data_IF_131470416117
#
_entry.id   IF_131470416117
#
_cell.length_a   1.000
_cell.length_b   1.000
_cell.length_c   1.000
_cell.angle_alpha   90.00
_cell.angle_beta   90.00
_cell.angle_gamma   90.00
#
_symmetry.space_group_name_H-M   'P 1'
#
loop_
_entity.id
_entity.type
_entity.pdbx_description
1 polymer ?
#
# COMPACT_ATOMS: atom_id res chain seq x y z
N UNK A 1 -2.62 -1.15 -10.75
CA UNK A 1 -1.34 -1.47 -11.25
C UNK A 1 -0.77 -2.71 -10.24
N UNK A 2 -1.08 -2.47 -8.71
CA UNK A 2 -0.53 -3.69 -8.08
C UNK A 2 -0.56 -5.05 -8.77
N UNK A 3 -1.59 -5.70 -9.70
CA UNK A 3 -1.72 -6.81 -10.08
C UNK A 3 -0.63 -7.11 -11.35
N UNK A 4 -0.18 -5.82 -11.60
CA UNK A 4 1.31 -5.91 -12.94
C UNK A 4 2.37 -6.72 -12.26
N UNK A 5 2.22 -6.99 -10.86
CA UNK A 5 3.79 -7.42 -10.49
C UNK A 5 3.17 -8.95 -10.12
N UNK A 6 1.78 -9.77 -10.74
CA UNK A 6 1.00 -10.74 -9.85
C UNK A 6 2.15 -11.71 -10.64
N UNK A 7 2.83 -11.46 -11.94
CA UNK A 7 3.25 -12.49 -12.47
C UNK A 7 4.67 -12.89 -11.83
N UNK A 8 5.21 -11.96 -10.87
CA UNK A 8 6.46 -12.27 -9.89
C UNK A 8 5.92 -12.94 -8.97
N UNK A 9 4.47 -13.14 -8.12
CA UNK A 9 4.59 -13.94 -7.37
C UNK A 9 3.72 -15.27 -7.90
N UNK A 10 3.58 -15.63 -9.10
CA UNK A 10 3.25 -16.93 -9.68
C UNK A 10 4.96 -17.29 -9.90
N UNK A 11 5.53 -16.61 -9.69
CA UNK A 11 7.21 -16.82 -10.01
C UNK A 11 7.86 -17.68 -8.94
N UNK A 12 7.77 -16.60 -7.42
CA UNK A 12 7.61 -17.05 -5.85
C UNK A 12 7.02 -18.37 -5.50
N UNK A 13 5.65 -18.16 -6.16
CA UNK A 13 4.95 -19.75 -5.88
C UNK A 13 5.87 -21.08 -6.46
N UNK A 14 6.21 -20.54 -7.66
CA UNK A 14 6.78 -22.13 -8.66
C UNK A 14 8.35 -22.35 -7.66
N UNK A 15 8.59 -21.44 -7.71
CA UNK A 15 10.30 -21.70 -6.87
C UNK A 15 10.34 -22.03 -5.66
N UNK A 16 9.53 -21.57 -4.55
CA UNK A 16 9.18 -22.23 -3.48
C UNK A 16 8.54 -23.16 -2.72
N UNK A 17 7.15 -23.41 -3.65
CA UNK A 17 6.31 -24.20 -3.19
C UNK A 17 6.85 -25.70 -4.12
N UNK A 18 6.26 -25.30 -5.23
CA UNK A 18 6.38 -26.18 -5.91
C UNK A 18 8.36 -26.52 -6.33
N UNK A 19 8.88 -25.92 -6.33
CA UNK A 19 10.17 -25.79 -6.35
C UNK A 19 10.74 -26.36 -7.83
N UNK A 20 10.07 -26.15 -8.78
CA UNK A 20 10.29 -25.84 -10.36
C UNK A 20 11.42 -25.31 -10.35
N UNK A 21 12.34 -25.24 -11.68
CA UNK A 21 13.47 -24.78 -11.94
C UNK A 21 12.85 -23.03 -12.27
N UNK A 22 13.69 -22.03 -12.25
CA UNK A 22 13.83 -20.59 -12.41
C UNK A 22 13.46 -20.46 -14.05
N UNK A 23 14.21 -21.09 -14.69
CA UNK A 23 14.15 -20.73 -16.32
C UNK A 23 12.52 -21.29 -16.87
N UNK A 24 12.19 -22.50 -16.70
CA UNK A 24 11.05 -23.00 -16.87
C UNK A 24 9.67 -21.92 -16.23
N UNK A 25 10.09 -21.66 -14.75
CA UNK A 25 8.83 -20.96 -14.48
C UNK A 25 9.12 -19.17 -14.93
N UNK A 26 9.66 -18.83 -15.38
CA UNK A 26 9.88 -17.65 -16.27
C UNK A 26 9.16 -18.10 -17.41
N UNK A 27 9.37 -18.87 -18.60
CA UNK A 27 9.44 -18.98 -19.50
C UNK A 27 7.64 -19.33 -19.81
N UNK A 28 7.02 -20.17 -18.43
CA UNK A 28 5.45 -19.95 -18.52
C UNK A 28 4.72 -18.89 -18.04
N UNK A 29 5.77 -17.99 -18.01
CA UNK A 29 5.28 -16.88 -17.50
C UNK A 29 5.20 -15.66 -18.23
N UNK A 30 5.88 -15.65 -19.17
CA UNK A 30 6.09 -14.56 -20.25
C UNK A 30 5.20 -13.78 -21.20
N UNK A 31 3.80 -14.60 -20.81
CA UNK A 31 2.53 -13.81 -21.58
C UNK A 31 2.23 -13.03 -20.38
N UNK A 32 2.26 -13.30 -19.45
CA UNK A 32 1.88 -12.47 -18.10
C UNK A 32 2.91 -11.35 -18.19
N UNK A 33 3.77 -11.49 -18.10
CA UNK A 33 5.45 -10.04 -17.71
C UNK A 33 5.24 -8.94 -19.14
N UNK A 34 4.73 -9.99 -20.42
CA UNK A 34 4.60 -8.89 -21.86
C UNK A 34 3.20 -8.15 -21.33
N UNK A 35 2.21 -8.79 -20.72
CA UNK A 35 0.89 -7.81 -20.80
C UNK A 35 0.93 -6.96 -19.49
N UNK A 36 1.89 -7.17 -18.61
CA UNK A 36 2.13 -6.39 -17.36
C UNK A 36 3.25 -5.29 -17.87
N UNK A 37 3.71 -5.49 -18.58
CA UNK A 37 4.73 -4.45 -18.79
C UNK A 37 4.22 -3.56 -20.16
N UNK A 38 3.48 -3.84 -21.04
CA UNK A 38 2.64 -2.96 -21.52
C UNK A 38 1.44 -2.18 -20.94
N UNK A 39 1.14 -2.62 -19.71
CA UNK A 39 -0.36 -1.91 -19.18
C UNK A 39 1.29 -1.06 -18.56
N UNK A 40 2.22 -1.22 -17.67
CA UNK A 40 3.21 -0.50 -16.92
C UNK A 40 3.56 0.77 -18.24
N UNK A 41 3.74 0.44 -19.02
CA UNK A 41 4.12 2.11 -20.59
C UNK A 41 3.37 2.33 -20.42
N UNK A 42 1.89 1.93 -20.97
CA UNK A 42 0.71 2.74 -21.19
C UNK A 42 0.45 3.76 -20.06
N UNK A 43 0.11 2.72 -18.58
CA UNK A 43 0.55 4.16 -17.31
C UNK A 43 1.16 4.92 -17.36
N UNK A 44 2.71 4.71 -17.26
CA UNK A 44 3.84 5.27 -17.02
C UNK A 44 3.82 6.70 -18.48
N UNK A 45 2.88 6.32 -19.70
CA UNK A 45 2.95 7.63 -20.22
C UNK A 45 1.49 8.23 -20.26
N UNK A 46 0.47 8.31 -19.39
CA UNK A 46 -0.35 8.40 -19.03
C UNK A 46 -0.30 9.40 -18.26
N UNK A 47 0.86 9.40 -17.30
CA UNK A 47 0.57 10.17 -16.03
C UNK A 47 1.59 11.34 -16.48
N UNK A 48 1.16 13.00 -15.79
CA UNK A 48 1.85 13.76 -16.05
C UNK A 48 3.35 13.47 -15.98
N UNK A 49 4.55 14.10 -16.06
CA UNK A 49 6.03 14.18 -15.53
C UNK A 49 5.93 14.87 -13.89
N UNK A 50 5.81 14.57 -12.94
CA UNK A 50 5.63 14.98 -11.59
C UNK A 50 7.40 14.91 -11.09
N UNK A 51 8.57 15.21 -11.86
CA UNK A 51 9.56 15.54 -11.42
C UNK A 51 10.41 14.76 -10.96
N UNK A 52 10.18 13.59 -10.43
CA UNK A 52 10.38 12.99 -9.53
C UNK A 52 11.52 12.07 -9.41
N UNK A 53 12.26 11.87 -8.41
CA UNK A 53 13.79 11.02 -8.45
C UNK A 53 13.29 9.89 -7.80
N UNK A 54 13.17 8.44 -7.77
CA UNK A 54 13.39 7.62 -6.62
C UNK A 54 14.58 7.58 -5.80
N UNK A 55 14.68 8.13 -4.94
CA UNK A 55 15.09 8.33 -3.78
C UNK A 55 14.66 7.71 -3.21
N UNK A 56 16.19 6.57 -2.79
CA UNK A 56 16.16 5.32 -2.00
C UNK A 56 15.41 5.57 -0.59
N UNK A 57 15.43 6.62 0.05
CA UNK A 57 15.23 6.59 1.75
C UNK A 57 13.52 6.94 1.33
N UNK A 58 13.40 7.82 0.88
CA UNK A 58 12.13 7.83 0.30
C UNK A 58 10.94 6.92 -0.13
N UNK A 59 11.73 6.02 -0.78
CA UNK A 59 10.66 5.35 -0.93
C UNK A 59 11.09 4.09 0.11
N UNK A 60 11.87 3.96 0.87
CA UNK A 60 11.91 3.37 2.27
C UNK A 60 11.04 3.61 3.39
N UNK A 61 10.86 5.06 3.49
CA UNK A 61 9.57 5.21 4.19
C UNK A 61 8.22 5.36 3.83
N UNK A 62 8.21 5.79 2.36
CA UNK A 62 6.76 5.06 1.50
C UNK A 62 6.30 3.37 1.89
N UNK A 63 7.64 2.83 1.78
CA UNK A 63 7.37 1.18 1.97
C UNK A 63 6.67 1.02 3.29
N UNK A 64 7.63 1.52 4.52
CA UNK A 64 6.96 1.23 5.67
C UNK A 64 5.65 1.92 6.18
N UNK A 65 5.35 2.79 5.53
CA UNK A 65 3.94 3.78 5.89
C UNK A 65 2.82 2.69 5.09
N UNK A 66 3.18 2.17 3.59
CA UNK A 66 2.53 1.76 3.39
C UNK A 66 2.18 0.08 4.02
N UNK A 67 2.97 -0.60 4.51
CA UNK A 67 3.29 -1.63 5.75
C UNK A 67 2.28 -0.86 6.99
N UNK A 68 2.44 0.19 7.41
CA UNK A 68 1.59 0.70 8.57
C UNK A 68 0.25 1.13 8.34
N UNK A 69 -0.31 1.24 7.14
CA UNK A 69 -1.21 1.33 6.79
C UNK A 69 -2.32 0.08 6.22
N UNK A 70 -0.95 -0.82 5.89
CA UNK A 70 -1.63 -2.32 5.79
C UNK A 70 -2.37 -2.58 6.69
N UNK A 71 -1.57 -2.64 7.89
CA UNK A 71 -1.94 -3.03 8.98
C UNK A 71 -2.99 -2.86 10.13
N UNK A 72 -3.83 -1.92 8.98
CA UNK A 72 -5.10 -1.08 9.49
C UNK A 72 -5.40 0.24 10.71
N UNK A 73 -4.03 0.20 11.18
CA UNK A 73 -3.55 0.89 12.34
C UNK A 73 -2.83 2.65 11.81
N UNK A 74 -3.11 2.38 10.51
CA UNK A 74 -2.32 3.93 9.77
C UNK A 74 -3.12 4.78 9.74
N UNK A 75 -2.76 6.17 9.87
CA UNK A 75 -3.21 7.25 9.62
C UNK A 75 -3.77 7.30 8.06
N UNK A 76 -4.76 7.07 7.56
CA UNK A 76 -5.23 7.31 6.00
C UNK A 76 -5.14 8.44 5.56
N UNK A 77 -3.94 8.80 4.89
CA UNK A 77 -3.23 10.48 4.32
C UNK A 77 -3.05 9.48 3.14
N UNK A 78 -3.22 10.68 1.84
CA UNK A 78 -2.95 10.99 0.57
C UNK A 78 -1.42 11.42 1.15
N UNK A 79 -0.15 10.23 0.52
CA UNK A 79 1.05 10.99 1.43
C UNK A 79 1.76 10.61 0.41
N UNK A 80 2.84 11.35 0.54
CA UNK A 80 4.03 11.87 -0.13
C UNK A 80 5.15 12.41 0.76
N UNK A 81 6.31 11.48 0.65
CA UNK A 81 7.94 11.51 1.75
C UNK A 81 7.76 13.22 0.79
N UNK A 82 8.14 14.05 1.15
CA UNK A 82 8.83 15.46 0.66
C UNK A 82 9.91 14.97 0.31
N UNK A 83 10.93 15.44 -1.15
CA UNK A 83 12.46 15.00 -1.41
C UNK A 83 13.41 16.14 0.22
N UNK A 84 13.75 16.02 0.87
CA UNK A 84 14.86 16.40 1.71
C UNK A 84 16.22 16.55 1.33
N UNK A 85 16.56 18.00 1.27
CA UNK A 85 17.39 18.84 0.60
C UNK A 85 18.57 17.93 1.04
N UNK A 86 18.47 18.25 2.01
CA UNK A 86 19.93 18.19 3.27
C UNK A 86 20.09 15.94 2.83
N UNK A 87 18.98 15.55 2.22
CA UNK A 87 19.57 14.19 2.42
C UNK A 87 20.61 13.54 1.99
N UNK A 88 22.11 13.66 2.20
CA UNK A 88 23.42 12.91 1.97
C UNK A 88 23.06 11.57 1.27
N UNK A 89 24.51 11.48 0.66
CA UNK A 89 24.42 10.29 0.29
C UNK A 89 24.21 8.66 1.27
N UNK A 90 24.93 9.00 3.18
CA UNK A 90 24.72 8.16 3.82
C UNK A 90 23.27 7.36 3.71
N UNK A 91 22.44 8.20 4.56
CA UNK A 91 21.14 7.91 4.14
C UNK A 91 20.14 7.71 3.31
N UNK A 92 21.02 7.73 1.59
CA UNK A 92 20.24 6.70 0.36
C UNK A 92 21.07 5.59 0.25
N UNK A 93 22.15 5.36 1.03
CA UNK A 93 22.85 3.90 0.80
C UNK A 93 22.08 3.58 1.84
N UNK A 94 21.87 4.01 3.43
CA UNK A 94 21.10 3.20 4.14
C UNK A 94 19.73 2.76 3.83
N UNK A 95 18.80 3.87 3.49
CA UNK A 95 17.34 3.72 2.19
C UNK A 95 17.52 2.08 1.65
N UNK A 96 18.47 2.34 0.59
CA UNK A 96 18.72 1.04 -0.32
C UNK A 96 19.53 -0.48 0.46
N UNK A 97 19.91 -0.08 1.12
CA UNK A 97 20.36 -1.15 2.10
C UNK A 97 19.36 -1.72 2.66
N UNK A 98 18.39 -1.38 3.70
CA UNK A 98 17.45 -1.46 3.94
C UNK A 98 16.05 -2.07 3.49
N UNK A 99 15.74 -1.32 2.00
CA UNK A 99 15.22 -2.23 1.13
C UNK A 99 15.06 -3.48 0.48
N UNK A 100 16.71 -3.18 0.48
CA UNK A 100 17.25 -4.88 -0.08
C UNK A 100 16.79 -5.85 1.33
N UNK A 101 17.19 -5.67 2.43
CA UNK A 101 16.58 -6.43 3.79
C UNK A 101 15.92 -6.71 3.72
N UNK A 102 14.59 -5.59 3.69
CA UNK A 102 12.89 -5.98 3.31
C UNK A 102 13.07 -7.17 2.81
N UNK A 103 13.24 -7.17 1.34
CA UNK A 103 13.00 -7.93 -0.17
C UNK A 103 14.01 -9.32 0.46
N UNK A 104 15.06 -9.08 1.04
CA UNK A 104 15.72 -10.36 1.52
C UNK A 104 15.67 -10.85 2.57
N UNK A 105 14.64 -10.66 3.97
CA UNK A 105 14.24 -10.97 4.81
C UNK A 105 13.46 -12.46 4.35
N UNK A 106 12.68 -12.22 3.97
CA UNK A 106 11.51 -13.44 3.65
C UNK A 106 12.05 -14.50 3.25
N UNK A 107 13.44 -14.38 3.18
CA UNK A 107 14.30 -15.73 2.37
C UNK A 107 14.84 -16.81 3.15
N UNK A 108 15.03 -16.02 4.38
CA UNK A 108 15.18 -16.71 5.54
C UNK A 108 14.56 -17.97 6.17
N UNK A 109 13.13 -17.89 5.54
CA UNK A 109 11.75 -18.95 5.72
C UNK A 109 11.52 -19.65 5.03
N UNK A 110 12.48 -19.56 3.63
CA UNK A 110 12.22 -20.09 2.88
C UNK A 110 12.19 -22.02 2.83
N UNK A 111 12.77 -22.16 3.83
CA UNK A 111 13.19 -24.08 4.11
C UNK A 111 11.97 -24.46 4.65
N UNK A 112 11.72 -23.59 5.35
CA UNK A 112 10.51 -24.26 7.08
C UNK A 112 8.88 -23.90 6.59
N UNK A 113 8.91 -22.77 5.80
CA UNK A 113 7.69 -21.90 5.71
C UNK A 113 7.46 -21.47 4.44
N UNK A 114 7.73 -22.09 2.94
CA UNK A 114 7.50 -21.86 1.97
C UNK A 114 6.58 -20.77 1.19
N UNK A 115 5.35 -21.31 1.83
CA UNK A 115 4.18 -20.35 1.83
C UNK A 115 3.78 -18.88 2.34
N UNK A 116 4.77 -18.79 3.26
CA UNK A 116 4.98 -17.71 3.87
C UNK A 116 5.88 -16.60 3.49
N UNK A 117 6.31 -16.86 3.12
CA UNK A 117 7.77 -16.35 2.13
C UNK A 117 7.03 -15.90 1.23
N UNK A 118 6.22 -17.40 -0.28
CA UNK A 118 5.30 -16.51 -1.13
C UNK A 118 4.17 -15.25 -0.90
N UNK A 119 3.71 -15.40 0.45
CA UNK A 119 2.56 -14.14 0.88
C UNK A 119 3.42 -13.04 1.08
N UNK A 120 4.56 -13.00 1.77
CA UNK A 120 5.39 -11.86 1.97
C UNK A 120 6.04 -11.52 0.46
N UNK A 121 5.88 -11.77 -0.24
CA UNK A 121 6.69 -11.61 -1.58
C UNK A 121 5.05 -11.33 -2.30
N UNK A 122 4.06 -11.82 -2.29
CA UNK A 122 2.96 -10.97 -3.06
C UNK A 122 2.69 -9.62 -2.62
N UNK A 123 2.79 -9.32 -0.93
CA UNK A 123 2.88 -8.35 -0.05
C UNK A 123 4.11 -7.18 -0.84
N UNK A 124 5.00 -7.24 -0.80
CA UNK A 124 6.01 -6.66 -1.00
C UNK A 124 6.38 -6.58 -2.96
N UNK A 125 6.20 -7.41 -3.61
CA UNK A 125 5.54 -6.94 -4.88
C UNK A 125 4.21 -5.79 -5.32
N UNK A 126 3.40 -6.21 -4.71
CA UNK A 126 2.00 -5.69 -4.57
C UNK A 126 2.47 -3.56 -4.47
N UNK A 127 3.10 -3.81 -3.82
CA UNK A 127 3.53 -2.20 -3.55
C UNK A 127 4.47 -1.36 -4.21
N UNK A 128 5.70 -2.54 -5.64
CA UNK A 128 6.34 -1.40 -6.23
C UNK A 128 5.82 -0.68 -7.02
N UNK A 129 4.65 -1.45 -7.87
CA UNK A 129 4.12 -0.17 -9.04
C UNK A 129 3.58 1.24 -7.95
N UNK A 130 3.30 1.25 -6.66
CA UNK A 130 2.83 2.52 -6.37
C UNK A 130 4.03 3.20 -5.93
N UNK A 131 5.28 2.65 -6.00
CA UNK A 131 6.62 3.24 -5.17
C UNK A 131 7.55 3.62 -6.57
N UNK A 132 7.64 2.52 -7.61
CA UNK A 132 8.19 2.89 -8.75
C UNK A 132 7.85 3.89 -9.82
N UNK A 133 6.19 3.86 -9.66
CA UNK A 133 5.74 4.70 -10.64
C UNK A 133 5.64 6.35 -10.25
N UNK A 134 6.00 7.70 -10.93
CA UNK A 134 5.69 8.70 -10.43
C UNK A 134 4.86 9.45 -10.05
N UNK A 135 3.92 8.80 -9.27
CA UNK A 135 2.62 8.56 -9.09
C UNK A 135 2.90 10.10 -8.09
N UNK A 136 1.59 10.70 -8.17
CA UNK A 136 1.54 12.00 -7.06
C UNK A 136 1.28 11.65 -5.96
N UNK A 137 0.67 10.23 -5.12
CA UNK A 137 0.45 9.91 -4.10
C UNK A 137 1.19 8.62 -4.10
N UNK A 138 2.55 8.44 -3.74
CA UNK A 138 3.12 6.69 -3.75
C UNK A 138 2.16 5.75 -2.87
N UNK A 139 1.17 7.02 -1.50
CA UNK A 139 0.89 5.87 -0.18
C UNK A 139 -0.43 6.62 -0.72
N UNK A 140 -1.25 5.61 -0.98
CA UNK A 140 -3.08 5.57 -0.85
C UNK A 140 -3.48 4.64 -0.34
N UNK A 141 -4.86 4.10 0.40
CA UNK A 141 -5.74 3.23 0.31
C UNK A 141 -6.07 2.56 -0.30
N UNK A 142 -5.96 2.90 -1.72
CA UNK A 142 -6.56 2.09 -2.97
C UNK A 142 -5.30 1.23 -3.80
N UNK A 143 -3.76 1.32 -2.85
CA UNK A 143 -3.21 0.30 -3.28
C UNK A 143 -2.78 -0.94 -2.21
N UNK A 144 -3.83 -0.99 -0.93
CA UNK A 144 -3.94 -1.80 -0.30
C UNK A 144 -4.34 -2.76 -0.11
N UNK A 145 -5.50 -2.74 -1.36
CA UNK A 145 -6.31 -3.74 -1.47
C UNK A 145 -5.71 -5.06 -2.34
N UNK A 146 -4.82 -5.23 -2.69
CA UNK A 146 -4.32 -6.08 -3.49
C UNK A 146 -3.09 -6.88 -2.02
N UNK A 147 -2.41 -6.15 -1.36
CA UNK A 147 -1.56 -6.55 -0.69
C UNK A 147 -2.25 -7.10 0.78
N UNK A 148 -3.72 -6.84 1.11
CA UNK A 148 -4.53 -7.40 1.97
C UNK A 148 -4.67 -8.55 2.20
N UNK A 149 -5.34 -9.02 0.66
CA UNK A 149 -5.38 -10.16 1.05
C UNK A 149 -4.50 -11.01 1.09
N UNK A 150 -3.08 -10.81 0.58
CA UNK A 150 -2.15 -11.75 0.79
C UNK A 150 -1.67 -11.72 2.36
N UNK A 151 -1.64 -10.37 3.02
CA UNK A 151 -2.08 -9.91 4.66
C UNK A 151 -2.84 -10.95 5.64
N UNK A 152 -4.27 -10.94 5.12
CA UNK A 152 -5.01 -11.69 5.98
C UNK A 152 -5.22 -13.41 5.50
N UNK A 153 -4.70 -14.05 4.10
CA UNK A 153 -4.38 -15.50 3.49
C UNK A 153 -2.74 -15.73 4.57
N UNK A 154 -1.98 -14.62 5.00
CA UNK A 154 -0.86 -15.00 5.84
C UNK A 154 -1.31 -15.14 7.23
N UNK A 155 -1.70 -14.04 7.86
CA UNK A 155 -2.57 -13.86 9.35
C UNK A 155 -3.02 -15.65 9.79
N UNK A 156 -4.51 -15.85 8.46
CA UNK A 156 -4.93 -17.28 8.88
C UNK A 156 -3.96 -17.98 8.88
N UNK A 157 -3.08 -18.06 7.72
CA UNK A 157 -1.83 -19.02 7.98
C UNK A 157 -1.59 -19.65 9.48
N UNK A 158 -0.69 -18.46 9.94
CA UNK A 158 -0.22 -18.55 10.83
C UNK A 158 -0.30 -18.53 12.31
N UNK A 159 -2.00 -18.35 12.16
CA UNK A 159 -3.00 -18.82 13.03
C UNK A 159 -3.47 -20.32 13.22
N UNK A 160 -3.42 -20.71 11.76
CA UNK A 160 -3.58 -22.17 12.07
C UNK A 160 -2.97 -22.79 12.59
N UNK A 161 -1.76 -22.83 12.05
CA UNK A 161 -0.18 -23.35 12.32
C UNK A 161 0.19 -23.27 13.72
N UNK A 162 -0.25 -22.17 14.62
CA UNK A 162 0.23 -21.97 15.76
C UNK A 162 -0.90 -22.71 16.40
N UNK A 163 -2.18 -22.59 16.37
CA UNK A 163 -3.13 -23.42 16.78
C UNK A 163 -3.17 -25.30 16.79
N UNK A 164 -2.64 -25.55 15.35
CA UNK A 164 -1.95 -27.25 15.10
C UNK A 164 -1.13 -27.81 16.35
N UNK A 165 0.05 -26.58 16.36
CA UNK A 165 1.09 -26.56 17.15
C UNK A 165 1.12 -26.69 18.73
N UNK A 166 -0.01 -26.35 19.09
CA UNK A 166 -0.57 -26.17 20.84
C UNK A 166 -1.87 -26.35 21.30
N UNK A 167 -2.47 -27.17 20.14
CA UNK A 167 -3.79 -27.84 20.34
C UNK A 167 -5.02 -26.97 20.18
N UNK A 168 -5.84 -27.34 21.61
CA UNK A 168 -6.93 -26.70 22.23
C UNK A 168 -7.14 -25.72 22.99
N UNK A 169 -5.69 -25.43 23.86
CA UNK A 169 -5.07 -24.41 24.16
C UNK A 169 -4.95 -23.68 23.08
N UNK A 170 -3.77 -23.87 22.05
CA UNK A 170 -3.69 -23.05 20.86
C UNK A 170 -5.13 -22.68 19.85
N UNK A 171 -5.98 -23.12 19.43
CA UNK A 171 -7.04 -22.96 19.32
C UNK A 171 -7.72 -21.62 19.71
N UNK A 172 -8.04 -22.09 21.08
CA UNK A 172 -8.77 -20.75 21.89
C UNK A 172 -7.64 -19.37 21.51
N UNK A 173 -6.66 -19.60 22.00
CA UNK A 173 -5.58 -18.15 21.66
C UNK A 173 -5.82 -17.75 20.38
N UNK A 174 -5.98 -18.53 19.65
CA UNK A 174 -6.17 -18.15 17.65
C UNK A 174 -7.62 -17.50 17.87
N UNK A 175 -8.87 -17.71 18.48
CA UNK A 175 -9.93 -17.28 18.50
C UNK A 175 -9.83 -15.75 19.62
N UNK A 176 -9.09 -16.13 20.59
CA UNK A 176 -9.09 -14.42 20.90
C UNK A 176 -8.18 -13.87 20.49
N UNK A 177 -6.89 -13.91 19.63
CA UNK A 177 -6.17 -13.17 19.12
C UNK A 177 -7.35 -12.57 17.70
N UNK A 178 -7.92 -13.43 17.47
CA UNK A 178 -8.71 -13.11 15.97
C UNK A 178 -9.93 -12.31 16.27
N UNK A 179 -10.10 -12.37 17.68
CA UNK A 179 -11.58 -11.18 17.56
C UNK A 179 -11.05 -10.09 18.29
N UNK A 180 -9.77 -10.06 19.10
CA UNK A 180 -9.24 -8.41 19.44
C UNK A 180 -8.68 -7.73 18.25
N UNK A 181 -8.22 -8.64 16.62
CA UNK A 181 -7.69 -7.93 15.97
C UNK A 181 -9.53 -7.47 15.17
N UNK A 182 -10.40 -8.30 14.89
CA UNK A 182 -11.69 -8.23 14.26
C UNK A 182 -11.97 -6.94 15.19
N UNK A 183 -12.00 -6.61 16.24
CA UNK A 183 -12.71 -5.91 16.73
C UNK A 183 -12.05 -4.47 16.67
N UNK A 184 -10.54 -4.65 16.80
CA UNK A 184 -9.57 -3.73 16.70
C UNK A 184 -9.41 -2.85 15.13
N UNK A 185 -9.95 -3.48 14.07
CA UNK A 185 -10.10 -3.36 12.81
C UNK A 185 -11.51 -2.58 12.35
N UNK A 186 -12.55 -3.36 13.28
CA UNK A 186 -13.98 -2.58 13.35
C UNK A 186 -14.12 -1.15 14.06
N UNK A 187 -13.22 -1.11 15.10
CA UNK A 187 -12.95 0.76 15.48
C UNK A 187 -12.32 1.71 14.65
N UNK A 188 -11.25 1.12 14.06
CA UNK A 188 -10.36 1.98 13.00
C UNK A 188 -11.60 2.22 11.59
N UNK A 189 -11.94 1.07 11.32
CA UNK A 189 -12.27 1.07 10.04
C UNK A 189 -14.57 1.92 10.13
N UNK A 190 -14.47 2.18 11.25
CA UNK A 190 -15.98 3.07 11.93
C UNK A 190 -15.27 4.35 12.23
N UNK A 191 -14.02 4.73 12.06
CA UNK A 191 -13.63 5.83 12.41
C UNK A 191 -13.00 6.74 11.27
N UNK A 192 -12.89 6.25 10.31
CA UNK A 192 -12.34 6.18 8.83
C UNK A 192 -13.41 5.82 7.90
N UNK A 193 -14.75 5.28 8.42
CA UNK A 193 -16.31 5.83 7.73
C UNK A 193 -16.62 7.37 7.93
N UNK A 194 -16.42 7.55 9.69
CA UNK A 194 -16.72 8.89 9.98
C UNK A 194 -16.06 10.24 9.14
N UNK A 195 -14.45 9.89 8.79
CA UNK A 195 -14.55 10.64 8.00
C UNK A 195 -14.69 11.35 6.39
N UNK A 196 -15.18 10.10 5.87
CA UNK A 196 -16.04 10.32 4.56
C UNK A 196 -17.57 10.80 4.88
N UNK A 197 -18.58 10.95 5.65
CA UNK A 197 -19.58 11.13 6.18
C UNK A 197 -19.37 12.98 6.81
N UNK A 198 -17.89 13.43 6.94
CA UNK A 198 -17.87 15.16 7.00
C UNK A 198 -18.41 15.86 6.11
N UNK A 199 -19.28 16.73 6.01
CA UNK A 199 -19.51 17.38 5.05
C UNK A 199 -18.58 18.85 4.56
N UNK A 200 -17.70 18.63 5.19
CA UNK A 200 -16.57 19.75 5.05
C UNK A 200 -15.56 19.23 4.55
N UNK A 201 -15.59 18.34 3.45
CA UNK A 201 -14.47 17.36 2.47
C UNK A 201 -13.88 16.68 3.10
N UNK A 202 -13.50 15.29 2.05
CA UNK A 202 -12.24 14.29 2.68
C UNK A 202 -11.01 15.18 2.81
N UNK A 203 -11.00 16.43 2.26
CA UNK A 203 -9.65 16.88 1.88
C UNK A 203 -9.48 17.58 3.15
N UNK A 204 -10.94 18.13 4.28
CA UNK A 204 -10.61 18.48 5.24
C UNK A 204 -9.82 18.07 6.26
N UNK A 205 -10.23 16.48 6.27
CA UNK A 205 -9.69 15.65 7.15
C UNK A 205 -8.11 15.65 6.52
N UNK A 206 -7.92 14.97 5.31
CA UNK A 206 -6.13 15.02 5.04
C UNK A 206 -5.70 16.13 5.57
N UNK A 207 -5.86 17.56 5.35
CA UNK A 207 -4.96 18.79 5.65
C UNK A 207 -4.41 18.34 7.28
N UNK A 208 -5.26 17.82 8.46
CA UNK A 208 -5.08 17.52 9.51
C UNK A 208 -4.35 16.54 10.41
N UNK A 209 -4.18 16.11 8.84
CA UNK A 209 -2.92 14.83 8.90
C UNK A 209 -1.72 14.85 8.11
N UNK A 210 -1.89 15.60 6.94
CA UNK A 210 -1.10 16.18 6.76
C UNK A 210 -0.14 17.42 6.01
N UNK A 211 0.58 17.73 6.43
CA UNK A 211 1.07 19.12 5.72
C UNK A 211 1.83 19.63 4.36
N UNK A 212 1.24 18.40 3.41
CA UNK A 212 1.49 18.40 1.96
C UNK A 212 0.67 19.38 1.15
N UNK A 213 1.29 20.04 0.65
CA UNK A 213 0.81 21.33 -0.18
C UNK A 213 -0.52 21.06 -0.93
N UNK A 214 -0.75 19.97 -1.01
CA UNK A 214 -1.23 19.19 -2.72
C UNK A 214 -2.45 19.17 -1.78
N UNK A 215 -2.96 19.18 -1.00
CA UNK A 215 -4.10 18.68 0.27
C UNK A 215 -4.39 19.52 0.75
N UNK A 216 -4.04 20.89 0.72
CA UNK A 216 -4.16 21.98 0.81
C UNK A 216 -4.74 22.78 -0.07
N UNK A 217 -3.81 22.62 -1.04
CA UNK A 217 -4.42 23.00 -2.83
C UNK A 217 -6.39 22.19 -3.13
N UNK A 218 -5.89 20.85 -2.73
CA UNK A 218 -7.43 20.19 -3.22
C UNK A 218 -8.42 21.18 -2.09
N UNK A 219 -8.48 20.90 -1.24
CA UNK A 219 -9.69 21.62 0.30
C UNK A 219 -9.91 23.08 -0.90
N UNK A 220 -9.26 23.97 -1.22
CA UNK A 220 -9.27 25.44 -1.50
C UNK A 220 -10.21 25.06 -3.12
N UNK A 221 -9.28 24.28 -4.00
CA UNK A 221 -10.24 23.57 -5.09
C UNK A 221 -11.66 23.46 -4.90
N UNK A 222 -11.84 22.45 -3.96
CA UNK A 222 -13.21 22.02 -3.06
C UNK A 222 -13.86 23.17 -3.01
N UNK A 223 -13.66 24.15 -1.95
CA UNK A 223 -14.52 25.35 -1.71
C UNK A 223 -14.77 26.44 -2.72
N UNK A 224 -13.99 26.18 -4.02
CA UNK A 224 -13.90 26.97 -5.01
C UNK A 224 -14.97 26.52 -5.83
N UNK A 225 -15.53 25.25 -5.99
CA UNK A 225 -16.62 24.26 -6.43
C UNK A 225 -17.63 25.02 -5.81
N UNK A 226 -17.50 24.58 -4.69
CA UNK A 226 -19.00 24.56 -3.64
C UNK A 226 -19.56 26.22 -3.92
N UNK A 227 -19.11 27.21 -3.98
CA UNK A 227 -19.18 28.56 -3.83
C UNK A 227 -19.30 28.60 -5.38
N UNK A 228 -19.00 28.18 -6.36
CA UNK A 228 -19.48 28.44 -7.70
C UNK A 228 -20.89 27.97 -7.97
N UNK A 229 -21.13 26.37 -7.05
CA UNK A 229 -22.36 26.19 -7.67
C UNK A 229 -23.70 26.63 -6.20
N UNK A 230 -22.97 27.76 -5.43
CA UNK A 230 -23.93 28.89 -4.88
C UNK A 230 -24.32 29.60 -5.32
N UNK A 231 -23.84 29.77 -6.90
CA UNK A 231 -23.89 31.38 -7.87
C UNK A 231 -23.30 32.66 -7.39
N UNK A 232 -23.37 33.55 -8.17
CA UNK A 232 -23.02 35.21 -7.44
C UNK A 232 -24.01 35.92 -6.86
N UNK A 233 -25.54 35.09 -6.51
CA UNK A 233 -26.81 35.78 -5.58
C UNK A 233 -25.96 35.72 -4.32
N UNK A 234 -26.17 37.25 -3.75
CA UNK A 234 -25.73 37.84 -2.41
C UNK A 234 -26.77 37.10 -1.52
N UNK A 235 -26.74 36.47 -0.02
CA UNK A 235 -26.96 36.19 0.55
C UNK A 235 -28.48 37.49 0.90
N UNK A 236 -29.48 37.45 0.99
CA UNK A 236 -30.15 38.66 1.63
C UNK A 236 -30.61 39.30 0.23
N UNK A 237 -30.15 39.19 -0.92
CA UNK A 237 -30.86 39.80 -2.08
C UNK A 237 -32.41 39.94 -1.86
N UNK A 238 -33.27 40.87 -2.40
CA UNK A 238 -34.73 40.49 -1.68
C UNK A 238 -35.12 40.10 -3.46
N UNK A 239 -35.95 39.19 -3.31
CA UNK A 239 -36.72 38.12 -4.39
C UNK A 239 -37.84 39.55 -4.82
N UNK A 240 -37.26 39.40 -6.18
CA UNK A 240 -38.05 40.25 -6.94
C UNK A 240 -40.08 40.23 -6.88
#
# INVERSE_FOLDING_TARGET
LSVATFPAVFVAHDLFVEKRPLARSLLDKVPFFVAAAVFAIMVASAQPPTGHRPLPYAMLAAFAQSGWLLTGFGTYVIYRVPPNPDAGALLQIAGAAMLLAIFAVPLLLRRRWPMAVVLLYWILFAFIPSQGLAFQHPVTDRYLFFPSVAAVILIAWALIKTSERFGRRGLFAAIGLLAIISIAWTRTTLAYLGEWRDPRSVWYGATQKSSDSDTYYNLGSYYQDMAGRLGKRQRGAPLP
#
